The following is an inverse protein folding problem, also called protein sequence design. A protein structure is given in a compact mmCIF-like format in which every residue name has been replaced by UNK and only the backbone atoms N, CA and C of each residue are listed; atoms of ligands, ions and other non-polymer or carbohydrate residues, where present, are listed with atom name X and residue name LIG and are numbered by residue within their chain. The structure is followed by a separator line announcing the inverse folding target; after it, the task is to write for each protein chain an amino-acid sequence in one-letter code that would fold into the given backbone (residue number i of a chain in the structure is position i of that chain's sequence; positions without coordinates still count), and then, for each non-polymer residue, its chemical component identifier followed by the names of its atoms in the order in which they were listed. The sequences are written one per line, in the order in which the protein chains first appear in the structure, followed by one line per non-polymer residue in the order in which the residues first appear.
data_IF_444206396707
#
_entry.id   IF_444206396707
#
_cell.length_a   1.000
_cell.length_b   1.000
_cell.length_c   1.000
_cell.angle_alpha   90.00
_cell.angle_beta   90.00
_cell.angle_gamma   90.00
#
_symmetry.space_group_name_H-M   'P 1'
#
loop_
_entity.id
_entity.type
_entity.pdbx_description
1 polymer ?
#
# COMPACT_ATOMS: atom_id res chain seq x y z
N UNK A 1 -13.98 12.35 -11.71
CA UNK A 1 -13.06 11.15 -12.07
C UNK A 1 -12.51 10.51 -10.65
N UNK A 2 -12.29 10.65 -9.67
CA UNK A 2 -11.72 10.10 -8.58
C UNK A 2 -13.19 9.32 -7.50
N UNK A 3 -14.65 9.22 -8.09
CA UNK A 3 -15.32 8.87 -7.25
C UNK A 3 -15.57 7.58 -7.68
N UNK A 4 -15.72 7.46 -9.41
CA UNK A 4 -15.60 6.29 -10.15
C UNK A 4 -14.63 5.51 -10.15
N UNK A 5 -13.84 5.53 -9.62
CA UNK A 5 -12.32 4.98 -9.84
C UNK A 5 -12.40 3.47 -8.34
N UNK A 6 -13.14 4.96 -7.31
CA UNK A 6 -13.19 4.45 -6.15
C UNK A 6 -14.80 3.54 -5.94
N UNK A 7 -15.55 3.75 -6.87
CA UNK A 7 -16.73 2.47 -6.98
C UNK A 7 -16.16 1.63 -7.67
N UNK A 8 -15.36 1.77 -8.57
CA UNK A 8 -14.79 0.20 -9.30
C UNK A 8 -14.23 -0.46 -8.41
N UNK A 9 -12.94 -0.26 -7.32
CA UNK A 9 -12.15 -0.71 -6.89
C UNK A 9 -13.04 -1.34 -6.11
N UNK A 10 -14.56 -1.44 -5.37
CA UNK A 10 -15.46 -1.90 -4.34
C UNK A 10 -15.80 -3.32 -5.28
N UNK A 11 -16.02 -3.36 -7.14
CA UNK A 11 -16.70 -3.86 -7.53
C UNK A 11 -15.61 -5.22 -8.38
N UNK A 12 -14.71 -5.04 -8.27
CA UNK A 12 -13.29 -6.57 -8.68
C UNK A 12 -13.44 -6.92 -7.70
N UNK A 13 -13.47 -8.34 -7.56
CA UNK A 13 -13.08 -9.12 -6.68
C UNK A 13 -12.10 -10.47 -7.38
N UNK A 14 -10.41 -9.73 -7.14
CA UNK A 14 -9.81 -10.48 -7.48
C UNK A 14 -9.12 -10.96 -5.70
N UNK A 15 -9.03 -11.73 -4.86
CA UNK A 15 -8.89 -12.17 -3.76
C UNK A 15 -7.22 -12.50 -3.56
N UNK A 16 -6.56 -11.36 -3.50
CA UNK A 16 -4.91 -11.84 -3.48
C UNK A 16 -4.73 -11.61 -1.70
N UNK A 17 -3.71 -12.72 -1.35
CA UNK A 17 -3.62 -13.19 0.21
C UNK A 17 -3.82 -11.53 0.87
N UNK A 18 -4.14 -11.37 2.14
CA UNK A 18 -3.82 -10.37 3.04
C UNK A 18 -2.33 -10.20 3.82
N UNK A 19 -1.23 -9.85 3.10
CA UNK A 19 -0.13 -9.86 3.53
C UNK A 19 0.25 -9.35 4.89
N UNK A 20 0.93 -10.04 5.52
CA UNK A 20 1.15 -9.50 6.86
C UNK A 20 2.84 -9.44 7.51
N UNK A 21 3.44 -8.31 7.60
CA UNK A 21 4.46 -8.11 7.93
C UNK A 21 4.40 -7.50 9.27
N UNK A 22 5.98 -8.15 10.10
CA UNK A 22 6.70 -7.27 11.24
C UNK A 22 7.39 -6.14 10.79
N UNK A 23 7.28 -5.21 11.86
CA UNK A 23 8.10 -3.61 11.13
C UNK A 23 8.56 -3.42 12.34
N UNK A 24 9.93 -3.35 12.20
CA UNK A 24 11.06 -3.00 13.62
C UNK A 24 10.48 -1.74 14.26
N UNK A 25 10.79 -1.67 15.44
CA UNK A 25 10.23 0.05 16.38
C UNK A 25 10.95 1.25 15.35
N UNK A 26 12.28 1.35 14.89
CA UNK A 26 12.44 2.46 14.33
C UNK A 26 11.50 2.81 13.27
N UNK A 27 11.00 1.82 12.36
CA UNK A 27 9.99 1.69 11.02
C UNK A 27 8.53 1.92 11.88
N UNK A 28 8.36 1.96 12.93
CA UNK A 28 6.84 2.19 13.36
C UNK A 28 7.16 3.93 14.04
N UNK A 29 7.93 4.04 14.06
CA UNK A 29 8.30 5.91 14.70
C UNK A 29 8.17 6.32 13.39
N UNK A 30 9.09 5.82 11.99
CA UNK A 30 9.08 7.08 10.80
C UNK A 30 8.16 7.07 10.12
N UNK A 31 6.83 5.32 10.50
CA UNK A 31 5.46 5.47 9.77
C UNK A 31 4.47 6.52 10.75
N UNK A 32 4.84 6.53 11.93
CA UNK A 32 3.97 7.53 12.50
C UNK A 32 4.07 9.23 12.62
N UNK A 33 5.10 9.43 12.18
CA UNK A 33 5.95 11.21 11.49
C UNK A 33 4.62 11.45 10.19
N UNK A 34 3.87 11.91 10.30
CA UNK A 34 2.68 12.62 9.53
C UNK A 34 3.26 12.50 7.90
N UNK A 35 2.73 12.22 7.13
CA UNK A 35 3.49 11.98 5.27
C UNK A 35 4.51 10.96 5.28
N UNK A 36 5.07 10.88 5.73
CA UNK A 36 6.35 9.96 5.61
C UNK A 36 6.43 9.03 4.97
N UNK A 37 5.35 7.96 5.04
CA UNK A 37 4.92 6.84 4.23
C UNK A 37 4.50 7.31 2.76
N UNK A 38 3.94 8.30 2.76
CA UNK A 38 3.39 9.03 1.13
C UNK A 38 4.09 9.50 0.82
N UNK A 39 4.92 10.21 1.31
CA UNK A 39 6.20 11.11 0.55
C UNK A 39 7.09 9.85 -0.02
N UNK A 40 7.41 9.09 0.60
CA UNK A 40 8.53 8.17 0.25
C UNK A 40 7.54 7.29 -0.63
N UNK A 41 6.26 6.48 -0.63
CA UNK A 41 5.76 6.30 -1.98
C UNK A 41 5.85 6.92 -3.25
N UNK A 42 5.53 7.99 -3.09
CA UNK A 42 5.70 8.85 -4.35
C UNK A 42 6.62 9.16 -4.71
N UNK A 43 8.01 8.95 -4.22
CA UNK A 43 9.45 8.67 -5.07
C UNK A 43 9.57 7.38 -5.68
N UNK A 44 8.35 6.57 -5.40
CA UNK A 44 8.35 5.38 -6.62
C UNK A 44 7.41 5.21 -7.79
N UNK A 45 6.50 6.69 -7.72
CA UNK A 45 5.77 6.54 -8.58
C UNK A 45 4.49 6.08 -8.26
N UNK A 46 4.07 6.04 -6.77
CA UNK A 46 2.98 5.11 -6.23
C UNK A 46 2.57 5.99 -5.10
N UNK A 47 1.46 6.76 -5.76
CA UNK A 47 0.14 7.77 -5.24
C UNK A 47 -0.45 7.32 -4.62
N UNK A 48 -0.33 8.16 -2.87
CA UNK A 48 -1.57 8.05 -1.83
C UNK A 48 -2.82 8.69 -2.45
N UNK A 49 -3.87 7.59 -2.50
CA UNK A 49 -5.05 8.12 -2.83
C UNK A 49 -6.05 8.85 -1.86
N UNK A 50 -6.18 7.86 -0.68
CA UNK A 50 -7.04 8.19 0.34
C UNK A 50 -6.09 7.93 1.50
N UNK A 51 -5.98 8.90 2.48
CA UNK A 51 -4.99 8.08 3.75
C UNK A 51 -6.42 8.54 5.10
N UNK A 52 -6.18 7.80 6.24
CA UNK A 52 -6.71 7.90 7.18
C UNK A 52 -6.57 7.18 8.56
N UNK A 53 -7.55 6.59 9.39
CA UNK A 53 -7.40 6.19 10.34
C UNK A 53 -6.79 7.09 11.57
N UNK A 54 -6.22 6.51 13.02
CA UNK A 54 -5.73 7.02 13.82
C UNK A 54 -5.02 6.26 14.97
N UNK A 55 -3.92 6.27 15.52
CA UNK A 55 -3.29 5.05 16.43
C UNK A 55 -4.32 4.57 17.31
N UNK A 56 -3.75 3.01 17.02
CA UNK A 56 -2.39 2.61 16.89
C UNK A 56 -3.01 2.24 15.44
N UNK A 57 -3.99 2.38 14.83
CA UNK A 57 -4.36 1.78 13.35
C UNK A 57 -4.34 2.92 11.87
N UNK A 58 -3.41 3.51 11.57
CA UNK A 58 -3.05 4.13 10.33
C UNK A 58 -3.34 3.09 8.81
N UNK A 59 -3.99 4.14 7.91
CA UNK A 59 -4.76 3.23 7.06
C UNK A 59 -4.38 4.26 5.44
N UNK A 60 -3.94 3.49 4.85
CA UNK A 60 -3.59 4.23 3.29
C UNK A 60 -4.20 3.69 2.11
N UNK A 61 -4.67 4.08 0.86
CA UNK A 61 -4.68 3.51 -0.44
C UNK A 61 -3.84 4.24 -1.18
N UNK A 62 -3.39 3.32 -1.90
CA UNK A 62 -2.43 4.02 -2.82
C UNK A 62 -2.67 3.52 -4.34
N UNK A 63 -2.38 4.17 -5.27
CA UNK A 63 -2.69 3.85 -6.52
C UNK A 63 -0.93 3.90 -7.40
N UNK A 64 -1.07 2.65 -8.59
CA UNK A 64 0.03 2.87 -9.53
C UNK A 64 -0.55 2.65 -10.51
N UNK A 65 0.70 2.85 -11.79
CA UNK A 65 0.09 2.46 -13.27
C UNK A 65 1.49 1.83 -14.07
N UNK A 66 1.84 1.20 -14.39
CA UNK A 66 2.51 0.62 -15.32
C UNK A 66 2.93 1.27 -16.78
N UNK A 67 3.94 2.18 -16.85
CA UNK A 67 3.87 2.94 -17.62
C UNK A 67 3.83 2.11 -19.26
N UNK A 68 4.59 1.23 -19.64
CA UNK A 68 4.77 0.32 -20.54
C UNK A 68 2.68 -0.30 -21.14
N UNK A 69 2.25 -0.40 -20.08
CA UNK A 69 1.11 -1.30 -20.06
C UNK A 69 0.26 -0.78 -19.27
N UNK A 70 -1.15 -0.13 -19.67
CA UNK A 70 -1.86 0.71 -18.80
C UNK A 70 -2.49 -0.35 -17.54
N UNK A 71 -1.53 -1.43 -17.01
CA UNK A 71 -2.09 -2.01 -15.74
C UNK A 71 -2.22 -1.34 -14.62
N UNK A 72 -3.57 -0.90 -14.25
CA UNK A 72 -3.93 -0.68 -12.54
C UNK A 72 -3.49 -1.26 -11.53
N UNK A 73 -2.89 -0.85 -10.99
CA UNK A 73 -2.49 -1.55 -9.07
C UNK A 73 -2.71 -0.87 -7.90
N UNK A 74 -4.01 -1.55 -7.80
CA UNK A 74 -4.41 -0.14 -6.05
C UNK A 74 -3.71 -1.14 -5.08
N UNK A 75 -3.92 -0.87 -3.69
CA UNK A 75 -2.88 -0.90 -2.45
C UNK A 75 -3.59 -0.53 -1.40
N UNK A 76 -4.05 -1.63 -0.58
CA UNK A 76 -4.89 -0.97 1.02
C UNK A 76 -3.30 -1.28 1.34
N UNK A 77 -2.95 -0.74 2.67
CA UNK A 77 -2.14 -0.79 3.63
C UNK A 77 -2.72 -0.39 5.07
N UNK A 78 -2.63 -0.85 5.92
CA UNK A 78 -2.92 -0.84 7.08
C UNK A 78 -1.60 -1.25 8.33
N UNK A 79 -1.51 -0.53 8.94
CA UNK A 79 0.36 0.01 9.85
C UNK A 79 -0.98 0.22 11.14
N UNK A 80 -0.30 -0.98 11.91
CA UNK A 80 -0.73 -1.13 13.66
C UNK A 80 0.47 -0.71 14.40
N UNK A 81 0.71 0.05 14.98
CA UNK A 81 1.72 1.06 15.46
C UNK A 81 2.05 0.21 16.80
N UNK A 82 1.00 -0.16 17.12
CA UNK A 82 1.11 -1.27 18.70
C UNK A 82 1.41 -2.59 18.21
N UNK A 83 0.76 -3.17 17.41
CA UNK A 83 1.09 -4.41 17.49
C UNK A 83 2.85 -5.10 16.82
N UNK A 84 3.14 -3.47 16.14
CA UNK A 84 4.09 -3.44 14.89
C UNK A 84 4.07 -4.14 13.92
N UNK A 85 3.05 -3.99 13.46
CA UNK A 85 2.60 -4.67 11.96
C UNK A 85 1.82 -4.03 10.92
N UNK A 86 2.25 -4.35 9.56
CA UNK A 86 2.00 -3.77 8.89
C UNK A 86 0.60 -4.90 7.54
N UNK A 87 -0.67 -4.79 7.58
CA UNK A 87 -1.03 -5.65 6.65
C UNK A 87 -1.21 -5.15 5.03
N UNK A 88 -1.10 -5.39 3.89
CA UNK A 88 -0.91 -5.36 2.54
C UNK A 88 -1.82 -6.26 1.60
N UNK A 89 -2.39 -5.34 1.33
CA UNK A 89 -3.35 -6.07 0.19
C UNK A 89 -3.84 -5.25 -1.18
N UNK A 90 -2.54 -5.81 -2.18
CA UNK A 90 -2.83 -5.25 -3.41
C UNK A 90 -4.13 -5.94 -4.42
N UNK A 91 -4.44 -5.16 -4.90
CA UNK A 91 -5.50 -6.00 -6.23
C UNK A 91 -4.96 -5.09 -7.74
N UNK A 92 -5.04 -5.66 -8.48
CA UNK A 92 -4.47 -5.21 -10.29
C UNK A 92 -5.49 -6.23 -11.17
N UNK A 93 -5.06 -5.34 -12.30
CA UNK A 93 -6.15 -5.34 -13.00
C UNK A 93 -5.94 -6.96 -13.58
N UNK A 94 -4.41 -7.18 -14.18
CA UNK A 94 -4.13 -8.25 -14.06
C UNK A 94 -3.87 -9.50 -12.94
N UNK A 95 -3.71 -11.18 -13.13
CA UNK A 95 -3.46 -11.42 -11.88
C UNK A 95 -2.42 -11.98 -12.03
N UNK A 96 -1.75 -11.87 -13.30
CA UNK A 96 -0.32 -12.22 -13.65
C UNK A 96 0.74 -11.41 -13.23
N UNK A 97 0.61 -9.93 -12.83
CA UNK A 97 1.36 -9.22 -12.28
C UNK A 97 1.23 -8.67 -11.42
N UNK A 98 0.27 -9.23 -10.22
CA UNK A 98 -0.14 -8.73 -8.93
C UNK A 98 1.21 -9.13 -8.21
N UNK A 99 1.66 -10.14 -8.08
CA UNK A 99 2.84 -10.85 -7.57
C UNK A 99 4.32 -9.68 -7.46
N UNK A 100 3.94 -9.57 -8.46
CA UNK A 100 5.15 -8.94 -8.92
C UNK A 100 5.10 -7.03 -8.41
N UNK A 101 3.76 -6.94 -8.65
CA UNK A 101 4.08 -5.12 -7.93
C UNK A 101 3.55 -5.42 -6.77
N UNK A 102 3.41 -6.32 -5.75
CA UNK A 102 3.62 -6.60 -4.39
C UNK A 102 4.63 -6.21 -3.88
N UNK A 103 5.94 -7.24 -4.98
CA UNK A 103 7.66 -7.42 -4.72
C UNK A 103 7.80 -6.14 -4.13
N UNK A 104 7.71 -5.15 -5.82
CA UNK A 104 7.73 -3.99 -5.90
C UNK A 104 7.74 -2.37 -4.23
N UNK A 105 6.22 -3.07 -3.92
CA UNK A 105 5.88 -2.36 -2.94
C UNK A 105 6.61 -2.80 -1.48
N UNK A 106 6.43 -3.94 -1.48
CA UNK A 106 7.12 -4.49 -0.46
C UNK A 106 8.75 -4.27 -0.08
N UNK A 107 9.33 -3.78 -1.37
CA UNK A 107 10.99 -3.42 -1.89
C UNK A 107 10.74 -1.83 -1.63
N UNK A 108 9.79 -1.63 -1.99
CA UNK A 108 9.74 0.53 -1.04
C UNK A 108 9.72 0.21 0.19
N UNK A 109 8.70 -0.22 1.43
CA UNK A 109 8.58 -0.39 2.32
C UNK A 109 9.69 -0.92 3.08
N UNK A 110 11.05 -1.81 2.61
CA UNK A 110 11.93 -1.99 3.25
C UNK A 110 12.32 -0.81 4.06
N UNK A 111 12.64 0.19 3.40
CA UNK A 111 12.86 1.10 4.08
C UNK A 111 12.59 1.50 5.72
N UNK A 112 11.24 1.12 5.78
CA UNK A 112 10.96 1.27 7.31
C UNK A 112 10.80 -0.31 8.06
N UNK A 113 12.00 -0.69 7.38
CA UNK A 113 12.30 -2.16 8.29
C UNK A 113 11.14 -3.46 8.18
N UNK A 114 10.22 -3.50 6.94
CA UNK A 114 9.93 -4.35 6.72
C UNK A 114 10.74 -5.28 6.29
N UNK A 115 10.47 -6.69 5.76
CA UNK A 115 11.04 -7.34 5.31
C UNK A 115 11.14 -7.00 3.58
#
# INVERSE_FOLDING_TARGET
MEDYVLAQMLSSVLYFPDIEYSVNPQGIAALTVPQSLIKHMQSHSIHCIASGGQSPNFKFFFFAQKEAEPLDYLTECIINSSSAKAQIKVKADEQSTSQAFATIFETALSKFGMP
#
